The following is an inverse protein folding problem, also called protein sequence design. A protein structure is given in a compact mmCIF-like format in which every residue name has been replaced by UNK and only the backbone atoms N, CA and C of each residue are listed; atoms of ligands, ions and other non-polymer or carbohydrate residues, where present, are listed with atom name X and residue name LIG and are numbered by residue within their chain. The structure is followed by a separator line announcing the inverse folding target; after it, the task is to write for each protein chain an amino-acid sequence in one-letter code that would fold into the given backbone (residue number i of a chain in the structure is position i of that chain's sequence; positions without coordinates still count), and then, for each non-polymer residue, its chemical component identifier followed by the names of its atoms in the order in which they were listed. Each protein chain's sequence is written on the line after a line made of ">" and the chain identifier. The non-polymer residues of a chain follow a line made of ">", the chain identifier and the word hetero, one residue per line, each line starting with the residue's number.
data_IF_543193901794
#
_entry.id   IF_543193901794
#
_cell.length_a   1.000
_cell.length_b   1.000
_cell.length_c   1.000
_cell.angle_alpha   90.00
_cell.angle_beta   90.00
_cell.angle_gamma   90.00
#
_symmetry.space_group_name_H-M   'P 1'
#
loop_
_entity.id
_entity.type
_entity.pdbx_description
1 polymer ?
#
# COMPACT_ATOMS: atom_id res chain seq x y z
N UNK A 1 -6.88 26.75 -0.91
CA UNK A 1 -7.56 25.64 -0.51
C UNK A 1 -7.26 25.31 1.25
N UNK A 2 -7.89 25.87 2.18
CA UNK A 2 -7.85 25.49 3.53
C UNK A 2 -8.33 24.28 3.86
N UNK A 3 -7.24 23.82 4.38
CA UNK A 3 -7.04 21.87 5.07
C UNK A 3 -7.74 22.73 6.63
N UNK A 4 -8.56 21.54 6.54
CA UNK A 4 -9.43 21.39 8.26
C UNK A 4 -8.80 20.43 9.29
N UNK A 5 -7.43 20.64 10.05
CA UNK A 5 -6.98 19.42 10.68
C UNK A 5 -7.38 18.83 11.34
N UNK A 6 -9.28 19.28 11.78
CA UNK A 6 -9.97 18.16 12.86
C UNK A 6 -10.98 17.24 12.35
N UNK A 7 -10.95 18.09 10.76
CA UNK A 7 -11.60 16.65 9.84
C UNK A 7 -10.70 15.80 9.38
N UNK A 8 -9.75 16.09 8.75
CA UNK A 8 -8.46 15.42 8.74
C UNK A 8 -8.26 14.52 9.68
N UNK A 9 -8.05 14.45 10.82
CA UNK A 9 -7.69 13.00 12.20
C UNK A 9 -8.94 12.64 12.29
N UNK A 10 -9.73 13.19 12.23
CA UNK A 10 -11.76 12.40 12.32
C UNK A 10 -11.34 11.13 11.84
N UNK A 11 -11.72 11.75 9.90
CA UNK A 11 -11.37 10.66 9.26
C UNK A 11 -10.22 9.57 9.06
N UNK A 12 -8.98 9.84 9.41
CA UNK A 12 -8.09 8.78 9.14
C UNK A 12 -8.33 7.60 10.42
N UNK A 13 -8.66 8.57 11.44
CA UNK A 13 -9.44 7.66 12.42
C UNK A 13 -10.07 6.75 12.63
N UNK A 14 -11.28 6.98 11.91
CA UNK A 14 -12.29 6.25 10.96
C UNK A 14 -12.32 5.01 10.14
N UNK A 15 -11.65 6.15 9.33
CA UNK A 15 -10.35 4.59 8.13
C UNK A 15 -9.71 3.70 9.46
N UNK A 16 -8.90 4.01 10.32
CA UNK A 16 -8.09 3.16 10.67
C UNK A 16 -8.65 2.28 11.34
N UNK A 17 -9.84 2.34 12.04
CA UNK A 17 -10.47 1.66 13.17
C UNK A 17 -11.64 1.08 12.01
N UNK A 18 -12.18 1.25 11.19
CA UNK A 18 -12.97 0.40 10.33
C UNK A 18 -12.67 -0.65 9.28
N UNK A 19 -11.23 0.38 8.43
CA UNK A 19 -10.76 -0.12 7.33
C UNK A 19 -9.19 -1.34 7.95
N UNK A 20 -8.51 -0.06 8.25
CA UNK A 20 -7.30 -0.74 8.04
C UNK A 20 -7.04 -2.02 9.41
N UNK A 21 -7.09 -1.67 10.82
CA UNK A 21 -7.23 -2.84 11.94
C UNK A 21 -8.01 -3.64 11.25
N UNK A 22 -9.24 -4.25 11.07
CA UNK A 22 -9.25 -5.46 10.43
C UNK A 22 -8.52 -6.35 9.30
N UNK A 23 -8.08 -4.92 8.39
CA UNK A 23 -7.22 -5.73 7.43
C UNK A 23 -5.93 -6.00 7.87
N UNK A 24 -5.88 -5.58 8.70
CA UNK A 24 -4.06 -5.71 9.31
C UNK A 24 -4.22 -7.26 10.20
N UNK A 25 -5.27 -7.44 11.12
CA UNK A 25 -5.26 -8.30 11.27
C UNK A 25 -5.48 -9.74 10.03
N UNK A 26 -5.75 -9.87 9.05
CA UNK A 26 -5.99 -10.94 8.16
C UNK A 26 -4.57 -10.80 7.58
N UNK A 27 -3.89 -9.56 7.46
CA UNK A 27 -2.48 -9.90 7.21
C UNK A 27 -1.79 -10.63 7.81
N UNK A 28 -1.39 -10.71 9.19
CA UNK A 28 -0.75 -11.15 9.98
C UNK A 28 -1.25 -12.78 10.07
N UNK A 29 -2.30 -13.02 10.16
CA UNK A 29 -2.75 -14.77 9.31
C UNK A 29 -1.71 -15.29 8.62
N UNK A 30 -1.52 -14.77 7.76
CA UNK A 30 -0.78 -14.76 6.13
C UNK A 30 1.37 -15.46 6.91
N UNK A 31 1.52 -16.33 6.78
CA UNK A 31 3.28 -16.97 7.34
C UNK A 31 3.94 -16.33 6.18
N UNK A 32 4.05 -15.12 5.97
CA UNK A 32 4.71 -14.42 4.93
C UNK A 32 5.93 -14.04 5.47
N UNK A 33 7.07 -15.06 5.25
CA UNK A 33 8.15 -14.98 5.99
C UNK A 33 9.21 -14.35 4.95
N UNK A 34 10.18 -13.04 5.63
CA UNK A 34 11.21 -13.19 4.59
C UNK A 34 12.14 -14.47 3.58
N UNK A 35 12.84 -13.94 2.37
CA UNK A 35 13.54 -14.82 1.75
C UNK A 35 14.80 -15.73 2.73
N UNK A 36 15.32 -14.87 4.04
CA UNK A 36 15.89 -15.07 4.73
C UNK A 36 15.63 -16.78 6.14
N UNK A 37 14.24 -16.64 6.35
CA UNK A 37 13.38 -17.35 6.83
C UNK A 37 12.70 -18.68 6.19
N UNK A 38 12.48 -18.42 4.99
CA UNK A 38 11.58 -19.06 3.71
C UNK A 38 12.73 -19.26 2.32
N UNK A 39 13.39 -19.94 2.54
CA UNK A 39 14.54 -20.84 1.47
C UNK A 39 13.36 -20.60 0.12
N UNK A 40 11.98 -21.74 0.41
CA UNK A 40 10.83 -21.77 -0.39
C UNK A 40 9.61 -20.87 -0.82
N UNK A 41 9.93 -19.38 -0.61
CA UNK A 41 9.12 -18.99 -0.40
C UNK A 41 8.20 -18.68 -1.82
N UNK A 42 8.87 -18.76 -2.77
CA UNK A 42 8.36 -18.60 -4.00
C UNK A 42 6.78 -19.62 -4.31
N UNK A 43 7.67 -21.22 -3.89
CA UNK A 43 7.12 -22.13 -3.72
C UNK A 43 5.35 -21.68 -3.00
N UNK A 44 5.64 -21.61 -1.75
CA UNK A 44 4.46 -21.15 -0.69
C UNK A 44 3.63 -19.92 -0.80
N UNK A 45 4.31 -18.99 -2.39
CA UNK A 45 3.34 -17.87 -2.41
C UNK A 45 2.61 -17.07 -1.42
N UNK A 46 3.62 -17.21 0.09
CA UNK A 46 2.72 -16.34 1.11
C UNK A 46 3.23 -14.68 0.77
N UNK A 47 3.99 -14.16 0.26
CA UNK A 47 4.87 -13.01 -0.03
C UNK A 47 3.77 -12.86 -0.82
N UNK A 48 3.03 -13.37 -2.36
CA UNK A 48 2.44 -13.54 -3.28
C UNK A 48 1.02 -12.65 -3.05
N UNK A 49 0.71 -13.61 -1.86
CA UNK A 49 -0.84 -13.40 -1.51
C UNK A 49 -0.84 -12.50 -0.51
N UNK A 50 0.13 -11.82 0.34
CA UNK A 50 -0.22 -10.46 0.88
C UNK A 50 0.34 -9.67 -0.02
N UNK A 51 0.86 -9.14 -1.13
CA UNK A 51 1.11 -8.40 -2.06
C UNK A 51 -0.07 -8.00 -3.11
N UNK A 52 -0.86 -9.34 -3.46
CA UNK A 52 -1.84 -9.46 -4.08
C UNK A 52 -2.98 -8.66 -3.19
N UNK A 53 -3.11 -8.88 -1.72
CA UNK A 53 -4.05 -8.42 -0.77
C UNK A 53 -4.19 -6.95 -0.55
N UNK A 54 -2.65 -6.72 -0.61
CA UNK A 54 -2.58 -5.22 -0.70
C UNK A 54 -2.99 -4.15 -1.30
N UNK A 55 -2.26 -5.11 -3.03
CA UNK A 55 -2.52 -3.79 -4.00
C UNK A 55 -4.36 -3.98 -4.28
N UNK A 56 -4.91 -5.02 -3.78
CA UNK A 56 -6.51 -5.11 -3.96
C UNK A 56 -7.40 -4.09 -3.02
N UNK A 57 -7.08 -3.56 -2.25
CA UNK A 57 -7.05 -2.69 -1.01
C UNK A 57 -6.69 -1.50 -1.51
N UNK A 58 -5.56 -1.45 -1.97
CA UNK A 58 -5.31 0.21 -2.74
C UNK A 58 -5.70 0.68 -3.13
N UNK A 59 -6.25 -0.12 -4.68
CA UNK A 59 -7.18 -0.07 -5.97
C UNK A 59 -8.57 0.48 -5.16
N UNK A 60 -9.18 -0.27 -4.11
CA UNK A 60 -10.64 0.15 -3.45
C UNK A 60 -10.21 1.45 -2.91
N UNK A 61 -9.56 2.50 -2.74
CA UNK A 61 -9.30 3.58 -1.92
C UNK A 61 -9.98 4.50 -2.72
N UNK A 62 -10.19 4.26 -4.21
CA UNK A 62 -10.93 5.06 -4.63
C UNK A 62 -9.75 6.81 -4.83
N UNK A 63 -8.53 6.61 -4.64
CA UNK A 63 -7.36 8.06 -4.77
C UNK A 63 -7.18 8.38 -6.04
N UNK A 64 -8.01 9.54 -6.45
CA UNK A 64 -7.81 9.80 -8.14
C UNK A 64 -6.14 9.86 -8.72
N UNK A 65 -6.34 9.47 -10.02
CA UNK A 65 -4.80 9.22 -10.30
C UNK A 65 -3.50 8.18 -9.73
N UNK A 66 -4.13 7.69 -8.55
CA UNK A 66 -3.52 6.47 -8.33
C UNK A 66 -3.40 5.25 -9.12
N UNK A 67 -1.60 5.11 -9.61
CA UNK A 67 -1.62 4.15 -10.48
C UNK A 67 -1.10 3.05 -9.36
N UNK A 68 -1.50 1.60 -9.46
CA UNK A 68 -0.95 0.53 -8.45
C UNK A 68 -0.24 -0.48 -9.37
N UNK A 69 0.81 -0.86 -8.87
CA UNK A 69 1.93 -2.08 -10.10
C UNK A 69 2.25 -2.99 -9.15
N UNK A 70 2.00 -4.25 -9.27
CA UNK A 70 2.98 -4.94 -8.59
C UNK A 70 3.92 -5.46 -9.58
N UNK A 71 5.52 -5.22 -9.19
CA UNK A 71 6.91 -4.95 -10.21
C UNK A 71 7.11 -6.52 -9.39
N UNK A 72 7.68 -7.31 -10.73
CA UNK A 72 7.97 -8.82 -10.50
C UNK A 72 9.48 -8.58 -11.26
N UNK A 73 10.35 -9.60 -10.65
CA UNK A 73 11.79 -9.74 -11.54
C UNK A 73 12.05 -11.10 -11.25
N UNK A 74 12.50 -12.08 -11.84
CA UNK A 74 13.26 -13.25 -11.87
C UNK A 74 13.54 -13.56 -10.80
N UNK A 75 13.36 -14.41 -9.62
CA UNK A 75 14.07 -14.50 -8.01
C UNK A 75 13.89 -13.47 -7.39
N UNK A 76 13.55 -12.48 -7.57
CA UNK A 76 13.21 -11.47 -6.63
C UNK A 76 11.49 -11.55 -5.85
N UNK A 77 11.65 -10.82 -4.73
CA UNK A 77 10.31 -10.96 -3.71
C UNK A 77 9.69 -10.17 -4.86
N UNK A 78 8.18 -9.91 -4.69
CA UNK A 78 7.47 -8.37 -5.29
C UNK A 78 7.67 -7.61 -5.02
N UNK A 79 7.67 -6.33 -5.01
CA UNK A 79 7.34 -5.07 -5.12
C UNK A 79 5.95 -4.21 -5.41
N UNK A 80 5.42 -3.95 -4.08
CA UNK A 80 4.11 -2.98 -4.88
C UNK A 80 4.55 -1.51 -5.03
N UNK A 81 4.17 -0.94 -5.54
CA UNK A 81 4.64 0.48 -6.18
C UNK A 81 3.10 1.17 -6.26
N UNK A 82 3.57 2.39 -5.71
CA UNK A 82 2.39 3.37 -5.72
C UNK A 82 3.18 4.35 -6.48
N UNK A 83 2.02 5.30 -7.76
CA UNK A 83 2.09 6.45 -8.22
C UNK A 83 1.18 7.12 -7.56
N UNK A 84 1.21 8.50 -7.38
CA UNK A 84 -0.11 9.76 -7.72
C UNK A 84 0.69 10.78 -8.66
N UNK A 85 -0.20 10.99 -9.30
CA UNK A 85 0.76 12.28 -9.85
C UNK A 85 -0.07 13.15 -9.16
N UNK A 86 0.94 14.79 -9.08
CA UNK A 86 0.58 15.88 -8.43
C UNK A 86 -0.80 16.43 -9.12
N UNK A 87 -1.69 17.16 -8.28
CA UNK A 87 -2.85 17.93 -8.87
C UNK A 87 -2.62 19.32 -8.12
N UNK A 88 -3.31 20.03 -9.11
CA UNK A 88 -3.88 21.10 -8.69
C UNK A 88 -2.95 22.41 -9.00
N UNK A 89 -3.00 23.26 -9.31
CA UNK A 89 -1.79 24.71 -9.60
C UNK A 89 -0.64 25.02 -8.28
N UNK A 90 -1.28 24.36 -7.18
CA UNK A 90 -0.66 24.53 -6.07
C UNK A 90 0.89 23.72 -5.67
N UNK A 91 1.27 22.77 -6.56
CA UNK A 91 2.39 21.70 -6.64
C UNK A 91 3.12 22.54 -7.30
N UNK A 92 4.25 23.25 -7.03
CA UNK A 92 5.76 22.68 -8.17
C UNK A 92 5.47 21.72 -8.60
N UNK A 93 6.44 21.47 -10.20
CA UNK A 93 6.05 20.10 -11.21
C UNK A 93 7.22 19.28 -10.40
N UNK A 94 7.96 19.89 -9.66
CA UNK A 94 9.59 19.20 -9.49
C UNK A 94 9.64 18.68 -7.70
N UNK A 95 8.51 18.94 -7.19
CA UNK A 95 8.28 18.38 -5.73
C UNK A 95 7.96 17.28 -5.33
N UNK A 96 8.50 16.01 -4.99
CA UNK A 96 7.82 14.53 -4.42
C UNK A 96 8.36 13.86 -3.55
N UNK A 97 7.26 13.68 -2.60
CA UNK A 97 7.38 12.60 -1.82
C UNK A 97 7.64 11.56 -1.62
N UNK A 98 8.45 10.53 -1.59
CA UNK A 98 8.61 8.76 -1.62
C UNK A 98 7.95 8.52 0.46
N UNK A 99 7.19 7.60 0.08
CA UNK A 99 7.01 6.58 1.59
C UNK A 99 7.29 5.29 0.79
N UNK A 100 7.86 4.67 1.99
CA UNK A 100 8.50 3.15 2.08
C UNK A 100 8.75 2.26 3.19
N UNK A 101 8.26 1.18 3.01
CA UNK A 101 7.79 0.18 3.88
C UNK A 101 7.60 -1.10 3.72
#
# INVERSE_FOLDING_TARGET
>A
MTIDPEAVVDRTHRRWVDDIEPALHRYIEVPALSVAFDPDWEAHGHLDRVVADAAAWAEGCAIAGLEVEVVRLPGRTPILWFDVPAFGDAAPADDQVLLYG
#
